data_IF_661565289160
#
_entry.id   IF_661565289160
#
_cell.length_a   1.000
_cell.length_b   1.000
_cell.length_c   1.000
_cell.angle_alpha   90.00
_cell.angle_beta   90.00
_cell.angle_gamma   90.00
#
_symmetry.space_group_name_H-M   'P 1'
#
loop_
_entity.id
_entity.type
_entity.pdbx_description
1 polymer ?
#
# COMPACT_ATOMS: atom_id res chain seq x y z
N UNK A 1 -29.48 5.66 2.91
CA UNK A 1 -27.96 5.16 3.41
C UNK A 1 -26.66 5.97 2.97
N UNK A 2 -26.40 6.80 4.06
CA UNK A 2 -24.85 7.17 3.67
C UNK A 2 -23.80 5.87 3.84
N UNK A 3 -23.06 5.73 3.20
CA UNK A 3 -21.64 4.63 3.48
C UNK A 3 -20.84 5.68 4.07
N UNK A 4 -20.34 5.19 5.44
CA UNK A 4 -19.03 5.70 5.92
C UNK A 4 -18.00 5.49 5.32
N UNK A 5 -17.83 5.73 4.11
CA UNK A 5 -15.87 5.74 3.26
C UNK A 5 -15.10 6.16 4.50
N UNK A 6 -14.31 5.15 5.17
CA UNK A 6 -13.53 5.24 6.24
C UNK A 6 -12.42 6.38 5.00
N UNK A 7 -11.63 7.32 5.73
CA UNK A 7 -10.57 8.32 4.56
C UNK A 7 -9.47 7.49 4.50
N UNK A 8 -8.20 7.44 3.81
CA UNK A 8 -7.19 7.46 3.66
C UNK A 8 -6.39 7.53 5.46
N UNK A 9 -6.33 8.58 6.04
CA UNK A 9 -5.74 9.20 7.34
C UNK A 9 -7.01 8.18 8.35
N UNK A 10 -8.15 7.55 8.20
CA UNK A 10 -8.33 7.32 9.46
C UNK A 10 -8.40 5.84 9.12
N UNK A 11 -7.71 4.84 8.22
CA UNK A 11 -7.22 3.43 8.16
C UNK A 11 -6.44 3.29 9.31
N UNK A 12 -5.17 3.68 9.21
CA UNK A 12 -3.61 3.58 10.84
C UNK A 12 -4.23 3.66 11.93
N UNK A 13 -5.14 4.86 12.12
CA UNK A 13 -5.55 4.67 13.28
C UNK A 13 -6.86 4.05 13.72
N UNK A 14 -7.88 3.60 12.78
CA UNK A 14 -9.01 2.00 12.98
C UNK A 14 -8.23 0.69 12.94
N UNK A 15 -6.55 0.64 12.74
CA UNK A 15 -5.69 -0.05 12.85
C UNK A 15 -4.92 -0.18 14.50
N UNK A 16 -4.73 1.21 14.55
CA UNK A 16 -3.55 1.93 15.81
C UNK A 16 -4.96 1.19 17.12
N UNK A 17 -6.33 1.44 17.09
CA UNK A 17 -7.41 1.24 18.15
C UNK A 17 -7.67 -0.06 18.61
N UNK A 18 -6.88 -1.39 17.58
CA UNK A 18 -7.19 -2.46 17.43
C UNK A 18 -6.35 -3.22 18.02
N UNK A 19 -5.05 -2.61 18.12
CA UNK A 19 -3.70 -2.80 18.97
C UNK A 19 -3.54 -2.86 20.15
N UNK A 20 -4.43 -1.11 20.38
CA UNK A 20 -4.39 -0.56 21.78
C UNK A 20 -5.19 -1.60 23.01
N UNK A 21 -6.88 -2.23 22.05
CA UNK A 21 -7.28 -2.61 22.68
C UNK A 21 -7.14 -4.64 23.56
N UNK A 22 -5.79 -4.43 23.01
CA UNK A 22 -5.16 -5.99 23.39
C UNK A 22 -4.20 -5.71 24.74
N UNK A 23 -3.93 -4.48 24.79
CA UNK A 23 -2.69 -4.16 26.02
C UNK A 23 -3.50 -3.23 27.22
N UNK A 24 -5.14 -3.76 27.38
CA UNK A 24 -5.81 -3.27 28.65
C UNK A 24 -6.40 -4.31 29.26
N UNK A 25 -5.07 -5.17 29.58
CA UNK A 25 -5.39 -6.18 30.55
C UNK A 25 -4.86 -5.57 31.90
N UNK A 26 -4.59 -5.57 33.33
CA UNK A 26 -4.60 -4.65 34.04
C UNK A 26 -3.12 -4.72 34.27
N UNK A 27 -2.64 -3.47 35.05
CA UNK A 27 -1.25 -2.88 35.96
C UNK A 27 -1.43 -4.18 37.54
N UNK A 28 -0.88 -4.58 36.64
CA UNK A 28 0.05 -5.30 38.06
C UNK A 28 1.11 -6.43 37.51
N UNK A 29 2.31 -6.45 38.37
CA UNK A 29 3.75 -6.67 37.87
C UNK A 29 3.08 -8.26 37.73
N UNK A 30 3.42 -8.88 36.31
CA UNK A 30 3.00 -9.85 36.06
C UNK A 30 4.09 -10.32 34.92
N UNK A 31 4.82 -11.17 35.66
CA UNK A 31 5.90 -12.03 34.51
C UNK A 31 5.13 -12.45 33.07
N UNK A 32 5.72 -11.94 32.15
CA UNK A 32 5.02 -12.01 31.07
C UNK A 32 5.35 -13.25 30.49
N UNK A 33 4.38 -14.81 31.18
CA UNK A 33 4.79 -15.96 30.55
C UNK A 33 5.34 -15.96 29.17
N UNK A 34 6.24 -17.03 29.07
CA UNK A 34 6.72 -17.32 27.32
C UNK A 34 5.40 -17.15 26.05
N UNK A 35 4.04 -18.14 26.48
CA UNK A 35 2.84 -18.00 26.09
C UNK A 35 2.50 -16.45 25.33
N UNK A 36 2.56 -15.45 26.01
CA UNK A 36 2.03 -13.99 26.16
C UNK A 36 3.04 -13.86 25.30
N UNK A 37 4.39 -13.49 25.24
CA UNK A 37 5.42 -13.26 24.18
C UNK A 37 5.17 -14.29 22.90
N UNK A 38 4.82 -15.41 23.31
CA UNK A 38 4.67 -16.30 21.96
C UNK A 38 3.51 -15.34 21.02
N UNK A 39 2.59 -15.24 21.62
CA UNK A 39 1.08 -14.88 21.07
C UNK A 39 1.69 -13.47 20.22
N UNK A 40 2.93 -12.24 21.42
CA UNK A 40 2.38 -11.24 20.04
C UNK A 40 3.57 -11.48 18.97
N UNK A 41 4.85 -12.36 19.33
CA UNK A 41 5.46 -12.83 17.70
C UNK A 41 4.74 -13.63 16.89
N UNK A 42 4.06 -14.76 16.85
CA UNK A 42 2.68 -15.43 16.09
C UNK A 42 1.82 -14.18 15.59
N UNK A 43 1.36 -13.19 16.40
CA UNK A 43 0.65 -11.93 15.67
C UNK A 43 1.16 -10.98 14.90
N UNK A 44 2.81 -10.63 15.01
CA UNK A 44 3.49 -10.21 14.30
C UNK A 44 3.61 -11.25 13.02
N UNK A 45 4.08 -11.81 12.63
CA UNK A 45 4.20 -12.75 11.65
C UNK A 45 2.92 -12.92 11.04
N UNK A 46 1.88 -13.08 11.70
CA UNK A 46 0.95 -13.59 10.64
C UNK A 46 0.48 -11.83 9.64
N UNK A 47 0.25 -10.75 10.97
CA UNK A 47 0.54 -9.59 10.35
C UNK A 47 1.79 -9.43 8.91
N UNK A 48 2.93 -9.85 8.89
CA UNK A 48 3.67 -9.38 7.42
C UNK A 48 3.47 -10.46 6.80
N UNK A 49 2.82 -11.78 6.80
CA UNK A 49 2.49 -12.46 5.56
C UNK A 49 1.46 -11.49 5.62
N UNK A 50 0.73 -11.49 6.05
CA UNK A 50 -1.15 -10.53 5.95
C UNK A 50 -0.08 -9.07 4.53
N UNK A 51 0.56 -8.26 4.92
CA UNK A 51 0.95 -7.26 4.20
C UNK A 51 1.79 -7.33 3.06
N UNK A 52 3.06 -8.94 3.29
CA UNK A 52 2.90 -9.61 1.74
C UNK A 52 2.19 -9.86 0.74
N UNK A 53 0.62 -10.47 1.06
CA UNK A 53 0.17 -10.97 0.38
C UNK A 53 -0.57 -9.89 -0.53
N UNK A 54 -0.71 -9.08 0.37
CA UNK A 54 -1.30 -7.52 -0.23
C UNK A 54 -0.59 -6.44 -0.87
N UNK A 55 0.75 -6.66 -0.76
CA UNK A 55 1.61 -5.94 -1.89
C UNK A 55 1.96 -6.36 -2.98
N UNK A 56 1.67 -8.28 -2.83
CA UNK A 56 1.44 -9.39 -4.50
C UNK A 56 0.33 -8.15 -4.92
N UNK A 57 -1.00 -8.60 -4.64
CA UNK A 57 -2.02 -8.27 -4.83
C UNK A 57 -1.76 -6.83 -6.07
N UNK A 58 -1.63 -5.95 -5.05
CA UNK A 58 -1.55 -4.58 -5.40
C UNK A 58 -0.78 -4.30 -6.91
N UNK A 59 0.21 -5.33 -6.69
CA UNK A 59 1.30 -5.23 -7.45
C UNK A 59 0.85 -5.76 -9.17
N UNK A 60 -0.25 -7.38 -9.07
CA UNK A 60 -0.71 -7.58 -10.16
C UNK A 60 -2.17 -6.51 -10.28
N UNK A 61 -2.58 -6.24 -9.59
CA UNK A 61 -3.78 -5.07 -9.58
C UNK A 61 -2.80 -3.33 -10.79
N UNK A 62 -2.05 -3.56 -10.55
CA UNK A 62 -1.24 -2.31 -11.01
C UNK A 62 -1.13 -2.69 -12.53
N UNK A 63 -0.21 -3.91 -12.82
CA UNK A 63 -0.04 -4.18 -13.56
C UNK A 63 -1.21 -4.37 -15.08
N UNK A 64 -2.08 -4.89 -14.23
CA UNK A 64 -3.34 -4.96 -14.82
C UNK A 64 -4.19 -3.97 -15.32
N UNK A 65 -3.74 -2.51 -14.95
CA UNK A 65 -4.29 -1.28 -14.92
C UNK A 65 -3.69 -0.90 -15.95
N UNK A 66 -2.23 -1.23 -16.02
CA UNK A 66 -1.00 -0.26 -16.80
C UNK A 66 -0.93 -0.79 -18.67
N UNK A 67 -1.75 -2.03 -18.28
CA UNK A 67 -1.98 -3.40 -19.82
C UNK A 67 -2.75 -2.43 -20.50
N UNK A 68 -4.21 -2.27 -20.46
CA UNK A 68 -4.68 -1.47 -20.81
C UNK A 68 -4.77 0.10 -21.28
N UNK A 69 -4.15 0.44 -20.29
CA UNK A 69 -3.84 2.29 -20.35
C UNK A 69 -2.57 2.18 -21.52
N UNK A 70 -1.72 1.10 -21.64
CA UNK A 70 -0.46 1.32 -22.72
C UNK A 70 -1.28 0.91 -24.46
N UNK A 71 -2.12 0.04 -24.35
CA UNK A 71 -2.95 -0.35 -25.42
C UNK A 71 -4.22 1.10 -25.80
N UNK A 72 -4.72 1.65 -24.91
CA UNK A 72 -5.22 2.92 -25.46
C UNK A 72 -4.74 4.25 -25.93
N UNK A 73 -2.60 4.14 -24.86
CA UNK A 73 -1.78 5.34 -25.51
C UNK A 73 -1.63 4.71 -26.99
N UNK A 74 -1.05 3.98 -27.14
CA UNK A 74 -1.03 2.97 -28.35
C UNK A 74 -2.08 3.65 -29.99
N UNK A 75 -3.27 3.06 -29.13
CA UNK A 75 -4.58 3.26 -30.07
C UNK A 75 -4.60 4.82 -30.31
N UNK A 76 -4.33 5.84 -29.34
CA UNK A 76 -4.98 7.25 -29.77
C UNK A 76 -3.51 7.30 -30.58
N UNK A 77 -2.15 7.23 -30.05
CA UNK A 77 -1.35 7.36 -30.80
C UNK A 77 -1.46 7.80 -32.31
N UNK A 78 -2.13 6.08 -33.18
CA UNK A 78 -2.38 5.76 -33.98
C UNK A 78 -3.46 6.45 -34.75
N UNK A 79 -4.60 7.09 -33.84
CA UNK A 79 -5.53 7.43 -34.44
C UNK A 79 -5.12 9.28 -34.58
N UNK A 80 -4.22 9.83 -34.13
CA UNK A 80 -3.65 11.27 -33.93
C UNK A 80 -3.08 10.92 -35.47
N UNK A 81 -2.18 10.13 -36.16
CA UNK A 81 -1.82 10.10 -37.23
C UNK A 81 -2.21 10.19 -38.33
N UNK A 82 -3.92 9.70 -38.00
CA UNK A 82 -4.94 9.58 -39.18
C UNK A 82 -6.08 10.52 -39.01
N UNK A 83 -5.77 11.86 -37.72
CA UNK A 83 -6.71 13.05 -37.99
C UNK A 83 -6.35 13.78 -38.59
N UNK A 84 -7.02 14.99 -39.49
CA UNK A 84 -6.47 16.10 -39.60
C UNK A 84 -5.83 16.89 -38.68
N UNK A 85 -4.65 17.55 -39.21
CA UNK A 85 -3.84 18.28 -38.10
C UNK A 85 -4.52 19.42 -37.34
N UNK A 86 -5.04 19.58 -36.91
CA UNK A 86 -5.85 21.20 -36.43
C UNK A 86 -5.56 21.08 -35.02
N UNK A 87 -5.60 22.65 -34.36
CA UNK A 87 -5.05 23.10 -33.21
C UNK A 87 -6.20 21.97 -32.36
N UNK A 88 -7.72 21.73 -32.49
CA UNK A 88 -8.50 21.75 -32.20
C UNK A 88 -7.90 19.95 -31.85
N UNK A 89 -7.81 19.24 -32.92
CA UNK A 89 -8.07 17.78 -32.51
C UNK A 89 -6.45 17.99 -32.04
N UNK A 90 -5.12 18.25 -32.40
CA UNK A 90 -4.51 18.42 -31.24
C UNK A 90 -4.51 18.72 -29.67
N UNK A 91 -5.18 19.63 -29.40
CA UNK A 91 -5.85 19.72 -28.31
C UNK A 91 -6.41 18.77 -27.29
N UNK A 92 -7.35 17.89 -28.23
CA UNK A 92 -8.05 16.70 -27.60
C UNK A 92 -7.21 15.33 -27.64
N UNK A 93 -6.00 15.36 -28.38
CA UNK A 93 -5.00 14.36 -28.02
C UNK A 93 -4.03 14.49 -26.91
N UNK A 94 -4.06 15.58 -26.94
CA UNK A 94 -3.16 16.11 -25.30
C UNK A 94 -3.67 16.20 -24.14
N UNK A 95 -5.38 16.22 -24.50
CA UNK A 95 -6.39 15.97 -23.12
C UNK A 95 -6.22 14.62 -22.78
N UNK A 96 -6.27 13.60 -23.84
CA UNK A 96 -6.12 11.76 -23.77
C UNK A 96 -5.01 11.20 -22.97
N UNK A 97 -3.66 11.88 -23.88
CA UNK A 97 -2.75 11.77 -23.30
C UNK A 97 -2.31 11.83 -21.82
N UNK A 98 -2.79 13.31 -21.18
CA UNK A 98 -2.24 14.13 -19.89
C UNK A 98 -3.03 13.20 -18.94
N UNK A 99 -4.70 12.57 -19.47
CA UNK A 99 -5.68 11.97 -18.53
C UNK A 99 -4.93 10.09 -18.43
N UNK A 100 -4.24 9.74 -19.71
CA UNK A 100 -3.67 8.17 -19.83
C UNK A 100 -2.01 8.28 -18.50
N UNK A 101 -1.47 9.37 -18.43
CA UNK A 101 -0.32 9.99 -17.80
C UNK A 101 -0.59 9.85 -16.05
N UNK A 102 -1.66 10.83 -16.02
CA UNK A 102 -2.42 11.06 -14.61
C UNK A 102 -3.14 9.58 -13.76
N UNK A 103 -3.39 8.41 -15.15
CA UNK A 103 -3.93 7.09 -14.28
C UNK A 103 -2.64 6.25 -14.12
N UNK A 104 -1.92 6.46 -15.38
CA UNK A 104 -0.05 5.65 -14.82
C UNK A 104 0.30 6.39 -13.52
N UNK A 105 0.36 7.46 -13.47
CA UNK A 105 0.88 8.09 -11.69
C UNK A 105 0.18 7.32 -10.52
N UNK A 106 -1.10 7.27 -10.89
CA UNK A 106 -1.86 7.14 -9.91
C UNK A 106 -2.15 5.72 -9.36
N UNK A 107 -1.39 4.70 -10.45
CA UNK A 107 -1.63 3.00 -10.20
C UNK A 107 -0.16 2.80 -9.66
N UNK A 108 0.69 3.68 -10.09
CA UNK A 108 2.54 4.06 -9.42
C UNK A 108 2.40 4.59 -7.95
N UNK A 109 1.38 5.75 -7.67
CA UNK A 109 1.73 5.62 -6.42
C UNK A 109 0.70 4.11 -5.54
N UNK A 110 -0.67 4.37 -5.79
CA UNK A 110 -0.60 3.02 -5.34
C UNK A 110 -0.35 1.77 -4.88
N UNK A 111 1.20 1.19 -5.62
CA UNK A 111 1.74 0.66 -6.08
C UNK A 111 3.05 0.74 -4.50
N UNK A 112 3.10 2.02 -4.84
CA UNK A 112 4.48 2.56 -3.91
C UNK A 112 3.80 2.76 -2.45
N UNK A 113 2.94 3.10 -1.81
CA UNK A 113 2.58 3.22 -1.06
C UNK A 113 2.34 2.21 -0.49
N UNK A 114 1.46 0.86 -1.18
CA UNK A 114 2.15 -0.38 -0.22
C UNK A 114 3.04 -1.32 0.15
N UNK A 115 4.26 -0.54 -1.08
CA UNK A 115 5.24 -1.06 -0.84
C UNK A 115 6.05 -0.27 0.03
N UNK A 116 5.62 0.72 0.30
CA UNK A 116 6.70 1.09 1.70
C UNK A 116 5.82 0.60 2.86
N UNK A 117 4.49 0.55 2.92
CA UNK A 117 4.02 -0.39 4.57
C UNK A 117 4.53 -1.13 4.41
N UNK A 118 5.69 -2.38 3.53
CA UNK A 118 6.17 -3.54 4.24
C UNK A 118 7.97 -3.45 4.72
N UNK A 119 8.32 -2.01 4.13
CA UNK A 119 9.45 -2.02 4.46
C UNK A 119 9.83 -1.07 5.62
N UNK A 120 8.49 -0.65 6.29
CA UNK A 120 8.19 0.31 7.83
C UNK A 120 7.85 -0.81 8.88
N UNK A 121 7.57 -1.64 8.26
CA UNK A 121 7.63 -2.90 9.66
C UNK A 121 8.61 -3.40 10.27
N UNK A 122 9.88 -3.68 9.17
CA UNK A 122 11.12 -3.58 9.42
C UNK A 122 11.92 -2.85 10.46
N UNK A 123 11.73 -2.71 11.55
CA UNK A 123 12.43 -1.50 12.30
C UNK A 123 12.98 -2.79 13.66
N UNK A 124 14.18 -2.27 13.99
CA UNK A 124 15.38 -3.12 14.30
C UNK A 124 14.91 -4.40 15.33
N UNK A 125 15.54 -5.29 14.95
CA UNK A 125 15.71 -6.54 16.40
C UNK A 125 16.16 -5.44 17.56
N UNK A 126 15.72 -5.54 18.64
CA UNK A 126 16.66 -5.05 19.48
C UNK A 126 17.83 -5.98 19.59
N UNK A 127 18.62 -5.49 19.56
CA UNK A 127 20.15 -6.47 19.73
C UNK A 127 20.51 -5.72 20.93
N UNK A 128 20.37 -7.57 21.69
CA UNK A 128 20.40 -7.36 23.42
C UNK A 128 22.58 -7.71 23.13
N UNK A 129 22.29 -6.56 23.38
CA UNK A 129 24.00 -6.15 24.02
C UNK A 129 24.31 -7.13 25.23
N UNK A 130 24.95 -8.52 25.06
CA UNK A 130 25.01 -9.57 25.93
C UNK A 130 26.29 -8.19 26.14
N UNK A 131 26.98 -7.86 27.57
CA UNK A 131 27.53 -7.64 28.09
C UNK A 131 28.20 -8.83 28.95
N UNK A 132 29.38 -9.48 28.13
CA UNK A 132 29.76 -10.11 29.06
C UNK A 132 30.67 -9.70 30.73
N UNK A 133 29.91 -10.25 31.33
CA UNK A 133 30.20 -10.58 33.16
C UNK A 133 31.77 -11.34 32.83
N UNK A 134 32.98 -10.89 32.84
CA UNK A 134 34.16 -11.10 33.31
C UNK A 134 33.91 -12.09 34.94
#
# INVERSE_FOLDING_TARGET
MKKNLITNNELPNALNIRIESSAQGDKSGVDLSDEAEMKIIENRDKDTEYFKDLNELIGIIVHKIRNPLAGISAAAEILMTKTEKNEANDKLFMMIFKKIDRLESTAKNLFMTFSKISNMKTIPRFKRDYKKID
#
